data_IF_025364865962
#
_entry.id   IF_025364865962
#
_cell.length_a   1.000
_cell.length_b   1.000
_cell.length_c   1.000
_cell.angle_alpha   90.00
_cell.angle_beta   90.00
_cell.angle_gamma   90.00
#
_symmetry.space_group_name_H-M   'P 1'
#
loop_
_entity.id
_entity.type
_entity.pdbx_description
1 polymer ?
#
# COMPACT_ATOMS: atom_id res chain seq x y z
N UNK A 1 14.13 -3.85 8.16
CA UNK A 1 14.13 -5.28 8.13
C UNK A 1 12.88 -5.91 7.36
N UNK A 2 11.99 -5.20 6.80
CA UNK A 2 11.07 -5.69 6.04
C UNK A 2 11.16 -6.44 4.86
N UNK A 3 11.78 -5.82 4.02
CA UNK A 3 12.61 -6.91 2.25
C UNK A 3 12.79 -8.19 2.71
N UNK A 4 13.68 -8.82 3.68
CA UNK A 4 14.09 -9.56 4.24
C UNK A 4 13.34 -10.64 4.30
N UNK A 5 12.37 -10.09 5.29
CA UNK A 5 10.98 -11.18 5.25
C UNK A 5 10.29 -11.15 4.34
N UNK A 6 10.31 -11.00 2.97
CA UNK A 6 9.64 -11.38 2.28
C UNK A 6 9.87 -12.21 1.09
N UNK A 7 11.44 -12.60 0.92
CA UNK A 7 12.16 -13.25 0.58
C UNK A 7 11.36 -15.11 0.69
N UNK A 8 10.74 -15.86 0.16
CA UNK A 8 10.68 -17.29 0.16
C UNK A 8 11.48 -18.14 -0.04
N UNK A 9 11.22 -19.30 0.98
CA UNK A 9 12.19 -20.73 0.86
C UNK A 9 12.62 -21.14 -0.41
N UNK A 10 11.06 -21.01 -1.41
CA UNK A 10 11.35 -21.19 -2.79
C UNK A 10 12.23 -20.08 -3.60
N UNK A 11 12.17 -18.64 -3.11
CA UNK A 11 13.25 -18.08 -4.10
C UNK A 11 14.26 -18.34 -3.63
N UNK A 12 14.99 -18.55 -1.99
CA UNK A 12 15.88 -19.01 -1.83
C UNK A 12 16.74 -20.40 -2.30
N UNK A 13 15.69 -21.48 -2.09
CA UNK A 13 15.80 -22.63 -3.14
C UNK A 13 15.92 -22.64 -4.73
N UNK A 14 15.69 -21.67 -5.44
CA UNK A 14 16.28 -20.96 -6.98
C UNK A 14 17.40 -20.21 -6.77
N UNK A 15 18.00 -19.93 -5.73
CA UNK A 15 19.23 -18.72 -5.61
C UNK A 15 19.19 -17.59 -5.98
N UNK A 16 17.77 -17.25 -5.36
CA UNK A 16 17.48 -15.54 -5.14
C UNK A 16 17.14 -14.83 -4.08
N UNK A 17 18.18 -14.14 -3.90
CA UNK A 17 18.04 -13.59 -2.51
C UNK A 17 16.85 -12.17 -2.68
N UNK A 18 16.25 -11.68 -3.77
CA UNK A 18 15.48 -10.94 -3.80
C UNK A 18 13.91 -11.40 -4.03
N UNK A 19 12.27 -11.16 -3.62
CA UNK A 19 11.92 -11.45 -3.73
C UNK A 19 11.49 -11.51 -5.67
N UNK A 20 10.61 -12.27 -6.04
CA UNK A 20 10.10 -11.52 -7.73
C UNK A 20 9.71 -10.07 -8.38
N UNK A 21 10.16 -9.79 -8.76
CA UNK A 21 10.14 -8.31 -9.47
C UNK A 21 8.18 -8.34 -9.54
N UNK A 22 7.86 -8.89 -9.79
CA UNK A 22 6.28 -8.95 -10.19
C UNK A 22 5.54 -8.63 -8.82
N UNK A 23 6.13 -8.79 -7.35
CA UNK A 23 5.82 -9.05 -6.20
C UNK A 23 6.32 -7.26 -5.89
N UNK A 24 7.31 -6.69 -6.16
CA UNK A 24 7.93 -5.51 -5.90
C UNK A 24 6.77 -4.55 -5.42
N UNK A 25 5.54 -4.53 -6.17
CA UNK A 25 4.54 -3.44 -5.70
C UNK A 25 4.06 -3.65 -4.22
N UNK A 26 3.78 -4.85 -3.61
CA UNK A 26 3.39 -5.76 -2.08
C UNK A 26 4.38 -5.50 -1.79
N UNK A 27 5.72 -5.76 -1.87
CA UNK A 27 6.65 -5.28 -0.89
C UNK A 27 6.94 -4.10 -0.65
N UNK A 28 6.47 -3.26 -1.94
CA UNK A 28 6.79 -1.69 -1.10
C UNK A 28 5.81 -1.43 -0.52
N UNK A 29 4.57 -1.42 -0.55
CA UNK A 29 3.12 -1.60 -0.03
C UNK A 29 3.48 -1.87 2.16
N UNK A 30 4.11 -3.04 1.97
CA UNK A 30 4.22 -3.77 3.41
C UNK A 30 5.77 -2.91 3.41
N UNK A 31 6.51 -2.43 2.96
CA UNK A 31 7.95 -1.56 3.73
C UNK A 31 7.17 -0.18 4.36
N UNK A 32 6.14 0.48 3.25
CA UNK A 32 4.98 1.79 3.92
C UNK A 32 4.44 1.92 4.73
N UNK A 33 3.81 0.70 4.47
CA UNK A 33 2.61 0.16 6.24
C UNK A 33 4.01 0.00 7.33
N UNK A 34 5.19 -0.39 7.48
CA UNK A 34 5.64 -0.27 8.28
C UNK A 34 6.13 0.70 8.88
N UNK A 35 6.72 1.89 7.73
CA UNK A 35 7.93 2.74 7.80
C UNK A 35 6.33 4.33 8.48
N UNK A 36 5.10 3.77 8.18
CA UNK A 36 4.00 4.35 8.57
C UNK A 36 3.61 3.88 10.43
N UNK A 37 3.44 2.73 10.85
CA UNK A 37 3.89 2.02 11.74
C UNK A 37 4.65 3.15 13.32
N UNK A 38 5.98 2.60 12.81
CA UNK A 38 7.17 3.32 13.23
C UNK A 38 6.85 4.99 13.52
N UNK A 39 6.34 5.33 12.20
CA UNK A 39 6.28 7.07 12.38
C UNK A 39 5.34 7.16 13.79
N UNK A 40 4.13 6.47 13.50
CA UNK A 40 3.02 6.93 14.76
C UNK A 40 3.55 6.41 16.01
N UNK A 41 4.37 5.42 15.96
CA UNK A 41 4.64 5.11 17.55
C UNK A 41 6.11 6.30 17.88
N UNK A 42 6.60 6.92 16.82
CA UNK A 42 7.85 7.69 17.19
C UNK A 42 7.34 9.26 17.30
N UNK A 43 6.04 9.42 16.88
CA UNK A 43 5.33 10.69 16.91
C UNK A 43 5.91 11.64 16.25
N UNK A 44 6.59 11.22 14.86
CA UNK A 44 7.16 11.84 13.68
C UNK A 44 6.12 12.11 12.46
N UNK A 45 5.05 11.24 12.58
CA UNK A 45 3.65 11.28 11.58
C UNK A 45 3.13 13.06 11.68
N UNK A 46 2.88 13.19 10.71
CA UNK A 46 2.60 14.22 10.09
C UNK A 46 0.66 14.30 9.78
N UNK A 47 0.60 13.20 8.97
CA UNK A 47 -0.93 12.92 9.13
C UNK A 47 -1.72 12.35 10.21
N UNK A 48 -3.36 13.14 10.66
CA UNK A 48 -3.32 12.81 12.01
C UNK A 48 -5.05 13.15 11.47
N UNK A 49 -6.03 11.82 12.19
CA UNK A 49 -5.21 11.08 12.93
C UNK A 49 -5.25 9.64 12.42
N UNK A 50 -4.35 8.95 12.81
CA UNK A 50 -3.84 7.82 12.67
C UNK A 50 -5.23 6.92 11.76
N UNK A 51 -5.15 6.51 10.74
CA UNK A 51 -5.76 5.70 10.20
C UNK A 51 -6.16 4.20 10.78
N UNK A 52 -6.97 3.69 10.76
CA UNK A 52 -7.21 2.64 11.15
C UNK A 52 -6.44 1.07 10.72
N UNK A 53 -6.43 1.54 9.40
CA UNK A 53 -5.88 0.37 8.62
C UNK A 53 -4.81 0.95 7.59
N UNK A 54 -3.56 1.12 8.41
CA UNK A 54 -2.21 1.94 7.33
C UNK A 54 -1.94 0.80 6.11
N UNK A 55 -2.31 0.15 5.85
CA UNK A 55 -2.32 -0.50 4.48
C UNK A 55 -3.26 -0.32 3.32
N UNK A 56 -4.45 -0.33 3.83
CA UNK A 56 -5.80 0.19 2.94
C UNK A 56 -5.33 1.50 2.77
N UNK A 57 -4.67 2.38 3.73
CA UNK A 57 -4.54 4.01 3.74
C UNK A 57 -3.54 4.11 2.32
N UNK A 58 -2.17 3.55 2.93
CA UNK A 58 -1.33 3.92 1.61
C UNK A 58 -1.47 2.90 0.42
N UNK A 59 -2.56 2.30 0.27
CA UNK A 59 -3.38 1.75 -1.05
C UNK A 59 -3.95 2.78 -1.59
N UNK A 60 -5.07 3.34 -1.03
CA UNK A 60 -5.65 4.32 -1.89
C UNK A 60 -4.86 5.43 -2.14
N UNK A 61 -3.50 5.42 -1.65
CA UNK A 61 -2.61 6.32 -2.43
C UNK A 61 -1.95 5.98 -3.22
N UNK A 62 -1.58 4.88 -3.19
CA UNK A 62 -0.90 4.44 -4.41
C UNK A 62 -1.58 4.81 -6.12
N UNK A 63 -0.35 5.30 -6.96
CA UNK A 63 -0.91 5.62 -8.33
C UNK A 63 -1.95 4.46 -9.23
N UNK A 64 -2.59 5.09 -9.45
CA UNK A 64 -3.68 4.25 -10.35
C UNK A 64 -3.55 4.32 -11.81
N UNK A 65 -2.85 3.67 -12.25
CA UNK A 65 -2.65 3.44 -13.78
C UNK A 65 -3.96 3.42 -14.54
N UNK A 66 -5.30 3.56 -14.49
CA UNK A 66 -6.41 3.13 -15.12
C UNK A 66 -7.03 5.03 -15.25
N UNK A 67 -7.37 4.99 -16.42
CA UNK A 67 -7.83 6.57 -17.22
C UNK A 67 -9.81 6.25 -15.73
N UNK A 68 -9.59 7.50 -15.26
CA UNK A 68 -10.83 8.27 -14.55
C UNK A 68 -11.69 8.65 -15.47
N UNK A 69 -13.24 8.10 -15.20
CA UNK A 69 -14.11 8.76 -16.21
C UNK A 69 -13.56 10.23 -16.54
N UNK A 70 -13.96 10.72 -17.79
CA UNK A 70 -13.85 11.94 -18.17
C UNK A 70 -15.53 12.76 -17.81
N UNK A 71 -16.52 11.59 -17.64
CA UNK A 71 -17.83 11.99 -17.14
C UNK A 71 -18.16 12.50 -15.74
N UNK A 72 -18.76 13.52 -15.27
CA UNK A 72 -19.11 13.99 -14.13
C UNK A 72 -20.16 12.53 -13.83
N UNK A 73 -20.46 12.05 -12.49
CA UNK A 73 -21.16 10.92 -11.36
C UNK A 73 -22.16 11.46 -12.05
N UNK A 74 -23.73 10.66 -12.06
CA UNK A 74 -25.12 11.49 -11.92
C UNK A 74 -25.71 10.75 -10.93
N UNK A 75 -26.08 11.01 -9.93
CA UNK A 75 -27.20 10.06 -9.68
C UNK A 75 -28.93 10.98 -9.29
N UNK A 76 -29.65 9.62 -9.32
CA UNK A 76 -31.01 10.21 -9.08
C UNK A 76 -31.82 10.72 -7.75
N UNK A 77 -32.25 12.01 -7.63
CA UNK A 77 -32.96 12.69 -6.66
C UNK A 77 -33.85 12.17 -6.45
N UNK A 78 -34.46 11.75 -4.83
CA UNK A 78 -35.73 11.24 -4.84
C UNK A 78 -37.00 12.16 -4.98
N UNK A 79 -37.47 11.50 -5.69
CA UNK A 79 -38.98 11.93 -6.23
C UNK A 79 -39.97 12.47 -5.06
N UNK A 80 -40.90 13.66 -5.21
CA UNK A 80 -41.27 14.34 -3.83
C UNK A 80 -42.64 13.80 -3.47
#
# INVERSE_FOLDING_TARGET
QTLAALVTEDDLEKGSLYPPLTTIKDCSLKIAAKIAEYAYKKGVASVLPQPDDLSEFIGAQLYDYHYQSALPATYPWPAP
#
